data_IF_557409043050
#
_entry.id   IF_557409043050
#
_cell.length_a   1.000
_cell.length_b   1.000
_cell.length_c   1.000
_cell.angle_alpha   90.00
_cell.angle_beta   90.00
_cell.angle_gamma   90.00
#
_symmetry.space_group_name_H-M   'P 1'
#
loop_
_entity.id
_entity.type
_entity.pdbx_description
1 polymer ?
#
# COMPACT_ATOMS: atom_id res chain seq x y z
N UNK A 1 -2.60 -1.32 28.28
CA UNK A 1 -3.63 -1.72 27.23
C UNK A 1 -2.90 -1.44 25.66
N UNK A 2 -2.29 -2.35 24.90
CA UNK A 2 -2.38 -2.16 23.16
C UNK A 2 -3.38 -0.59 23.14
N UNK A 3 -2.32 0.56 22.76
CA UNK A 3 -2.80 1.39 21.64
C UNK A 3 -3.29 0.51 20.28
N UNK A 4 -4.75 0.90 19.88
CA UNK A 4 -5.23 0.62 18.52
C UNK A 4 -4.28 1.30 17.54
N UNK A 5 -4.07 0.45 16.51
CA UNK A 5 -2.73 0.81 15.52
C UNK A 5 -4.52 1.72 14.16
N UNK A 6 -3.99 2.78 13.77
CA UNK A 6 -5.00 3.46 13.06
C UNK A 6 -4.72 2.76 11.70
N UNK A 7 -6.02 3.12 11.12
CA UNK A 7 -6.31 2.60 9.11
C UNK A 7 -5.07 3.79 8.37
N UNK A 8 -4.49 3.34 7.68
CA UNK A 8 -4.18 4.19 7.14
C UNK A 8 -4.64 3.66 5.43
N UNK A 9 -5.38 4.97 4.84
CA UNK A 9 -5.07 4.74 3.17
C UNK A 9 -3.90 5.33 2.65
N UNK A 10 -3.29 5.29 1.68
CA UNK A 10 -2.52 5.29 0.70
C UNK A 10 -3.01 5.90 -0.29
N UNK A 11 -2.61 7.40 -0.61
CA UNK A 11 -3.05 7.48 -2.78
C UNK A 11 -1.61 7.92 -3.06
N UNK A 12 -1.31 7.08 -4.23
CA UNK A 12 -0.06 7.30 -4.81
C UNK A 12 0.94 6.17 -4.43
N UNK A 13 0.47 5.25 -3.37
CA UNK A 13 1.33 4.35 -3.06
C UNK A 13 2.37 3.80 -3.92
N UNK A 14 2.55 3.49 -5.27
CA UNK A 14 3.33 3.20 -6.06
C UNK A 14 4.11 4.16 -6.34
N UNK A 15 4.26 5.80 -6.33
CA UNK A 15 4.95 6.87 -6.21
C UNK A 15 6.08 6.38 -6.13
N UNK A 16 7.01 7.04 -6.50
CA UNK A 16 8.86 7.02 -5.32
C UNK A 16 8.70 7.31 -3.76
N UNK A 17 7.99 8.20 -3.38
CA UNK A 17 7.65 8.35 -2.10
C UNK A 17 6.66 7.46 -1.43
N UNK A 18 5.51 7.55 -2.10
CA UNK A 18 4.12 6.54 -1.60
C UNK A 18 5.01 5.01 -1.67
N UNK A 19 5.84 4.91 -2.24
CA UNK A 19 6.10 2.97 -1.82
C UNK A 19 6.56 2.71 -0.72
N UNK A 20 7.79 4.14 0.09
CA UNK A 20 8.20 4.25 0.95
C UNK A 20 7.43 4.38 2.30
N UNK A 21 6.48 5.48 2.31
CA UNK A 21 5.20 5.20 3.51
C UNK A 21 4.29 4.09 3.13
N UNK A 22 4.33 2.96 2.15
CA UNK A 22 3.52 1.83 2.45
C UNK A 22 4.06 0.88 3.32
N UNK A 23 5.36 0.56 3.18
CA UNK A 23 6.47 -0.14 3.71
C UNK A 23 6.44 0.31 5.48
N UNK A 24 6.77 1.45 5.52
CA UNK A 24 6.92 2.03 6.99
C UNK A 24 5.37 1.69 7.49
N UNK A 25 4.33 2.37 7.17
CA UNK A 25 2.72 1.75 7.88
C UNK A 25 2.94 0.02 7.87
N UNK A 26 3.24 -0.56 7.04
CA UNK A 26 3.20 -1.75 7.44
C UNK A 26 3.86 -2.42 8.79
N UNK A 27 4.90 -2.03 8.41
CA UNK A 27 6.75 -2.04 9.35
C UNK A 27 5.99 -1.98 10.76
N UNK A 28 5.00 -0.83 10.96
CA UNK A 28 4.73 -0.31 12.32
C UNK A 28 3.53 -0.78 12.66
N UNK A 29 3.19 -1.99 11.65
CA UNK A 29 2.15 -2.82 12.04
C UNK A 29 0.39 -2.33 11.92
N UNK A 30 0.25 -1.09 11.22
CA UNK A 30 -1.26 -0.68 10.71
C UNK A 30 -1.63 -1.23 9.51
N UNK A 31 -2.98 -1.67 9.77
CA UNK A 31 -4.03 -1.81 8.33
C UNK A 31 -3.97 -0.87 7.41
N UNK A 32 -2.99 -0.99 6.39
CA UNK A 32 -2.59 -0.11 5.54
C UNK A 32 -3.39 -0.63 4.19
N UNK A 33 -4.16 0.28 3.25
CA UNK A 33 -4.91 0.34 2.60
C UNK A 33 -3.79 1.07 0.98
N UNK A 34 -3.96 0.50 0.15
CA UNK A 34 -3.21 1.30 -1.05
C UNK A 34 -4.46 1.10 -2.02
N UNK A 35 -4.64 2.43 -2.60
CA UNK A 35 -5.62 3.24 -3.65
C UNK A 35 -4.59 2.69 -5.02
N UNK A 36 -5.64 1.77 -5.53
CA UNK A 36 -4.88 1.45 -7.08
C UNK A 36 -6.21 2.85 -7.84
N UNK A 37 -5.26 2.68 -9.02
CA UNK A 37 -6.35 3.29 -10.80
C UNK A 37 -6.56 2.20 -11.73
N UNK A 38 -7.42 2.17 -11.64
CA UNK A 38 -8.12 1.50 -13.21
C UNK A 38 -7.63 0.94 -13.91
N UNK A 39 -6.28 1.99 -14.57
CA UNK A 39 -5.94 1.79 -15.64
C UNK A 39 -4.49 1.29 -15.17
N UNK A 40 -3.98 0.87 -13.92
CA UNK A 40 -2.62 0.35 -13.74
C UNK A 40 -2.14 -0.49 -14.32
N UNK A 41 -3.30 -1.73 -14.42
CA UNK A 41 -2.80 -3.06 -15.23
C UNK A 41 -1.81 -2.68 -16.89
N UNK A 42 -1.71 -1.32 -17.23
CA UNK A 42 -1.10 -1.10 -18.46
C UNK A 42 0.33 -1.30 -17.50
N UNK A 43 0.50 -0.72 -16.99
CA UNK A 43 2.01 -0.48 -16.05
C UNK A 43 2.40 -1.60 -15.13
N UNK A 44 3.52 -2.61 -15.84
CA UNK A 44 3.63 -4.11 -15.63
C UNK A 44 4.73 -3.37 -13.82
N UNK A 45 5.89 -2.38 -13.84
CA UNK A 45 6.02 -2.20 -12.83
C UNK A 45 5.67 -2.05 -11.89
N UNK A 46 4.17 -0.73 -11.93
CA UNK A 46 2.85 -0.51 -10.96
C UNK A 46 2.49 -1.86 -10.30
N UNK A 47 2.12 -2.58 -11.18
CA UNK A 47 1.68 -3.89 -10.59
C UNK A 47 2.33 -4.49 -9.85
N UNK A 48 4.06 -4.59 -10.59
CA UNK A 48 4.38 -5.37 -9.45
C UNK A 48 4.79 -5.32 -7.83
N UNK A 49 4.81 -3.72 -7.99
CA UNK A 49 4.76 -3.09 -6.84
C UNK A 49 3.37 -3.10 -5.66
N UNK A 50 2.40 -3.45 -6.49
CA UNK A 50 1.35 -3.56 -5.78
C UNK A 50 0.92 -4.95 -4.99
N UNK A 51 1.45 -5.99 -5.99
CA UNK A 51 1.63 -7.49 -5.93
C UNK A 51 2.45 -7.31 -4.60
N UNK A 52 3.55 -7.02 -4.46
CA UNK A 52 4.18 -6.88 -3.33
C UNK A 52 4.35 -6.40 -2.38
N UNK A 53 3.17 -5.24 -2.36
CA UNK A 53 2.26 -4.66 -0.95
C UNK A 53 1.70 -5.68 -0.64
N UNK A 54 0.61 -6.29 -1.49
CA UNK A 54 -0.45 -7.39 -1.43
C UNK A 54 0.21 -8.47 -0.36
N UNK A 55 1.27 -9.26 -0.47
CA UNK A 55 2.12 -10.08 0.18
C UNK A 55 2.86 -9.95 1.20
N UNK A 56 2.73 -8.58 1.43
CA UNK A 56 2.82 -7.96 2.94
C UNK A 56 2.24 -7.03 3.68
N UNK A 57 1.21 -7.79 3.55
CA UNK A 57 -0.77 -7.62 4.18
C UNK A 57 -1.09 -6.36 4.04
N UNK A 58 -0.57 -5.63 2.48
CA UNK A 58 -1.00 -4.47 2.31
C UNK A 58 -2.46 -4.93 1.44
N UNK A 59 -3.93 -4.09 1.85
CA UNK A 59 -5.13 -4.17 1.17
C UNK A 59 -5.36 -3.13 0.06
N UNK A 60 -5.57 -3.97 -0.98
CA UNK A 60 -5.19 -2.61 -2.56
C UNK A 60 -7.17 -2.79 -2.62
N UNK A 61 -7.44 -1.53 -3.18
CA UNK A 61 -8.54 -0.75 -3.04
C UNK A 61 -8.76 -0.27 -4.30
N UNK A 62 -9.60 -0.29 -5.00
CA UNK A 62 -10.23 0.34 -6.81
C UNK A 62 -11.22 1.44 -6.64
#
# INVERSE_FOLDING_TARGET
MAMEKSRVLIVGGTGYIGRRIVAASLAEGHPTFVLLRPEIGLDIDKLQILLAFKAQGARLLD
#
